data_IF_130967997718
#
_entry.id   IF_130967997718
#
_cell.length_a   1.000
_cell.length_b   1.000
_cell.length_c   1.000
_cell.angle_alpha   90.00
_cell.angle_beta   90.00
_cell.angle_gamma   90.00
#
_symmetry.space_group_name_H-M   'P 1'
#
loop_
_entity.id
_entity.type
_entity.pdbx_description
1 polymer ?
#
# COMPACT_ATOMS: atom_id res chain seq x y z
N UNK A 1 16.08 1.96 5.34
CA UNK A 1 16.02 0.61 5.65
C UNK A 1 17.00 0.08 6.68
N UNK A 2 16.02 -0.48 7.90
CA UNK A 2 16.98 -1.45 8.79
C UNK A 2 16.95 -2.42 8.29
N UNK A 3 18.24 -3.86 9.21
CA UNK A 3 18.15 -5.03 8.60
C UNK A 3 17.22 -5.58 8.93
N UNK A 4 16.81 -7.29 8.47
CA UNK A 4 15.91 -7.41 8.37
C UNK A 4 16.28 -8.87 9.15
N UNK A 5 16.09 -8.82 10.54
CA UNK A 5 16.53 -9.67 11.89
C UNK A 5 15.21 -10.30 12.05
N UNK A 6 14.79 -11.34 11.66
CA UNK A 6 13.68 -12.80 12.39
C UNK A 6 13.46 -12.77 14.53
N UNK A 7 14.66 -12.57 14.77
CA UNK A 7 15.02 -12.77 16.21
C UNK A 7 14.57 -11.34 17.36
N UNK A 8 14.99 -10.25 16.25
CA UNK A 8 14.33 -8.93 16.56
C UNK A 8 13.03 -8.77 16.54
N UNK A 9 12.32 -8.85 15.06
CA UNK A 9 11.08 -8.65 15.42
C UNK A 9 10.15 -9.52 16.01
N UNK A 10 10.37 -11.09 16.08
CA UNK A 10 9.69 -11.77 17.01
C UNK A 10 9.68 -11.52 18.62
N UNK A 11 11.02 -11.05 18.77
CA UNK A 11 11.15 -10.80 20.11
C UNK A 11 10.08 -9.67 20.82
N UNK A 12 9.47 -8.17 19.70
CA UNK A 12 8.82 -7.39 19.94
C UNK A 12 7.49 -7.86 20.12
N UNK A 13 7.02 -9.10 19.03
CA UNK A 13 5.83 -9.86 18.79
C UNK A 13 4.79 -8.91 18.93
N UNK A 14 5.16 -7.50 18.02
CA UNK A 14 4.31 -6.41 18.25
C UNK A 14 3.52 -6.92 16.33
N UNK A 15 2.15 -6.81 16.39
CA UNK A 15 1.24 -6.60 14.59
C UNK A 15 2.50 -6.32 13.92
N UNK A 16 1.89 -7.43 12.67
CA UNK A 16 3.25 -6.92 11.36
C UNK A 16 2.21 -6.73 10.17
N UNK A 17 2.34 -5.73 9.42
CA UNK A 17 1.81 -5.15 8.48
C UNK A 17 3.01 -5.27 7.05
N UNK A 18 2.45 -5.91 6.18
CA UNK A 18 2.92 -6.11 4.80
C UNK A 18 2.49 -5.57 3.81
N UNK A 19 3.20 -4.57 3.11
CA UNK A 19 2.62 -3.78 2.36
C UNK A 19 3.04 -3.89 0.91
N UNK A 20 1.70 -3.87 -0.07
CA UNK A 20 1.99 -4.11 -1.29
C UNK A 20 2.29 -2.67 -2.46
N UNK A 21 2.94 -2.62 -3.45
CA UNK A 21 3.14 -1.26 -3.99
C UNK A 21 1.59 -0.49 -4.48
N UNK A 22 0.88 -1.34 -4.53
CA UNK A 22 -0.45 -0.37 -5.16
C UNK A 22 -0.87 0.85 -3.70
N UNK A 23 -0.82 -0.34 -2.76
CA UNK A 23 -0.79 0.71 -1.24
C UNK A 23 -0.20 1.70 -0.90
N UNK A 24 0.88 1.50 -1.62
CA UNK A 24 1.80 2.96 -1.24
C UNK A 24 1.95 3.96 -2.29
N UNK A 25 1.41 3.28 -3.36
CA UNK A 25 1.12 4.69 -4.29
C UNK A 25 -0.04 4.97 -4.08
N UNK A 26 -0.93 4.50 -4.39
CA UNK A 26 -2.58 4.93 -3.60
C UNK A 26 -2.72 6.13 -2.51
N UNK A 27 -1.36 6.24 -1.61
CA UNK A 27 -1.21 7.35 -0.74
C UNK A 27 -0.93 8.71 -1.21
N UNK A 28 -0.36 8.44 -2.57
CA UNK A 28 0.00 9.59 -3.43
C UNK A 28 -0.80 10.26 -4.51
N UNK A 29 -1.95 9.26 -4.94
CA UNK A 29 -2.57 9.53 -5.99
C UNK A 29 -3.68 11.00 -5.70
N UNK A 30 -3.77 11.26 -7.11
CA UNK A 30 -4.68 12.56 -7.15
C UNK A 30 -5.73 13.10 -6.09
N UNK A 31 -5.25 13.31 -4.91
CA UNK A 31 -6.45 13.81 -4.31
C UNK A 31 -7.99 14.51 -4.92
N UNK A 32 -8.29 14.42 -6.27
CA UNK A 32 -9.39 14.69 -6.73
C UNK A 32 -10.16 13.95 -6.96
N UNK A 33 -10.12 12.18 -7.14
CA UNK A 33 -10.50 11.60 -7.43
C UNK A 33 -11.70 10.77 -6.13
N UNK A 34 -13.15 10.90 -6.71
CA UNK A 34 -14.04 10.68 -5.59
C UNK A 34 -14.15 9.01 -5.07
N UNK A 35 -12.64 8.36 -5.10
CA UNK A 35 -12.09 7.04 -4.34
C UNK A 35 -11.44 7.46 -3.21
N UNK A 36 -10.83 8.76 -3.54
CA UNK A 36 -10.15 9.56 -2.15
C UNK A 36 -11.01 10.00 -1.04
N UNK A 37 -10.96 9.40 0.57
CA UNK A 37 -11.42 9.77 1.32
C UNK A 37 -10.43 10.45 2.57
N UNK A 38 -10.76 11.27 3.42
CA UNK A 38 -10.33 11.64 4.58
C UNK A 38 -10.21 10.30 5.41
N UNK A 39 -11.24 9.83 5.88
CA UNK A 39 -10.79 8.71 6.64
C UNK A 39 -10.22 7.64 6.85
N UNK A 40 -9.50 7.77 4.95
CA UNK A 40 -8.95 6.66 4.55
C UNK A 40 -7.17 7.70 5.23
N UNK A 41 -7.10 8.31 4.37
CA UNK A 41 -5.71 9.40 4.89
C UNK A 41 -5.79 9.63 6.16
N UNK A 42 -6.71 10.04 7.01
CA UNK A 42 -6.36 9.50 8.31
C UNK A 42 -5.94 8.19 9.13
N UNK A 43 -6.31 7.10 8.43
CA UNK A 43 -5.71 5.69 8.51
C UNK A 43 -4.16 5.40 8.53
N UNK A 44 -3.78 6.08 7.37
CA UNK A 44 -2.28 6.12 6.39
C UNK A 44 -1.28 6.77 7.73
N UNK A 45 -2.11 8.12 7.79
CA UNK A 45 -1.17 8.46 8.98
C UNK A 45 -0.93 8.02 10.55
N UNK A 46 -2.07 7.86 10.97
CA UNK A 46 -1.99 7.02 12.35
C UNK A 46 -1.20 5.33 12.18
N UNK A 47 -1.59 4.78 11.38
CA UNK A 47 -0.40 3.60 10.58
C UNK A 47 1.20 3.92 10.99
N UNK A 48 1.15 4.75 9.99
CA UNK A 48 2.65 5.35 9.75
C UNK A 48 3.40 6.04 11.33
N UNK A 49 2.39 6.99 12.14
CA UNK A 49 2.68 6.62 13.97
C UNK A 49 3.25 6.07 14.18
N UNK A 50 2.28 4.71 14.38
CA UNK A 50 2.06 3.72 15.41
C UNK A 50 3.73 2.75 14.40
N UNK A 51 4.03 2.76 13.28
CA UNK A 51 5.16 2.10 12.90
C UNK A 51 6.74 2.73 12.75
N UNK A 52 6.94 4.05 12.61
CA UNK A 52 7.73 4.70 13.52
C UNK A 52 8.19 4.91 15.02
N UNK A 53 6.56 4.46 15.73
CA UNK A 53 7.02 3.85 16.88
C UNK A 53 7.64 2.32 17.58
N UNK A 54 7.73 1.90 16.34
CA UNK A 54 7.71 -0.11 16.29
C UNK A 54 7.44 -0.81 17.52
N UNK A 55 6.84 -0.14 18.37
CA UNK A 55 6.29 -0.89 19.56
C UNK A 55 4.76 -1.42 19.11
N UNK A 56 4.43 -0.38 18.55
CA UNK A 56 2.52 -0.89 18.02
C UNK A 56 2.75 -1.65 16.57
N UNK A 57 3.66 -1.77 15.92
CA UNK A 57 3.00 -2.47 14.20
C UNK A 57 4.47 -2.36 13.79
N UNK A 58 4.94 -3.35 13.29
CA UNK A 58 5.99 -3.54 12.39
C UNK A 58 5.85 -3.40 10.87
N UNK A 59 6.26 -2.63 9.93
CA UNK A 59 5.97 -2.53 9.05
C UNK A 59 7.15 -3.67 8.10
N UNK A 60 6.45 -4.63 7.18
CA UNK A 60 7.39 -5.01 6.03
C UNK A 60 7.11 -5.08 4.90
N UNK A 61 7.90 -4.44 4.23
CA UNK A 61 8.49 -3.79 2.43
C UNK A 61 9.40 -4.82 1.29
N UNK A 62 8.39 -5.57 1.09
CA UNK A 62 9.34 -6.43 0.16
C UNK A 62 10.36 -5.84 -1.04
N UNK A 63 11.49 -6.49 -1.92
CA UNK A 63 12.77 -5.70 -2.20
C UNK A 63 11.86 -5.35 -3.85
N UNK A 64 10.99 -6.47 -4.30
CA UNK A 64 10.06 -6.39 -5.31
C UNK A 64 9.03 -5.18 -5.80
N UNK A 65 8.45 -4.35 -4.26
CA UNK A 65 7.70 -3.43 -4.21
C UNK A 65 8.81 -2.20 -4.08
N UNK A 66 9.89 -2.52 -3.16
CA UNK A 66 10.61 -0.83 -3.50
C UNK A 66 11.23 -0.65 -4.87
N UNK A 67 11.29 -1.71 -5.88
CA UNK A 67 11.73 -1.63 -7.00
C UNK A 67 10.72 -1.18 -7.87
N UNK A 68 9.61 -1.75 -7.79
CA UNK A 68 8.26 -1.43 -8.71
C UNK A 68 7.84 0.02 -8.06
N UNK A 69 7.83 0.66 -6.91
CA UNK A 69 7.32 2.05 -6.27
C UNK A 69 8.33 2.97 -6.93
N UNK A 70 9.71 1.84 -7.19
CA UNK A 70 10.78 3.51 -7.78
C UNK A 70 10.32 3.53 -9.53
N UNK A 71 9.41 2.16 -10.37
CA UNK A 71 9.43 2.38 -11.74
C UNK A 71 8.28 3.59 -11.56
N UNK A 72 7.28 3.44 -10.98
CA UNK A 72 5.89 4.24 -11.02
C UNK A 72 5.93 5.74 -10.20
N UNK A 73 6.80 5.86 -9.05
CA UNK A 73 6.25 6.88 -8.36
C UNK A 73 6.55 7.99 -9.25
N UNK A 74 7.15 8.69 -10.37
CA UNK A 74 7.10 10.08 -11.04
C UNK A 74 6.42 10.05 -12.15
N UNK A 75 5.54 8.78 -11.90
CA UNK A 75 4.38 9.15 -13.08
C UNK A 75 3.08 9.22 -12.45
N UNK A 76 3.26 8.94 -10.83
CA UNK A 76 1.94 8.95 -9.80
C UNK A 76 1.80 10.43 -9.53
N UNK A 77 3.06 10.86 -9.04
CA UNK A 77 3.36 12.22 -9.13
C UNK A 77 3.38 13.50 -10.06
N UNK A 78 3.31 13.27 -11.24
CA UNK A 78 2.97 13.64 -12.87
C UNK A 78 1.46 13.68 -13.19
N UNK A 79 0.93 12.53 -12.87
CA UNK A 79 -0.62 12.45 -12.67
C UNK A 79 -1.51 13.24 -11.72
N UNK A 80 -1.06 13.30 -10.04
CA UNK A 80 -1.32 13.98 -9.23
C UNK A 80 -1.31 15.57 -9.59
N UNK A 81 -0.32 16.15 -10.10
CA UNK A 81 0.35 17.32 -10.48
C UNK A 81 -0.60 18.08 -11.76
N UNK A 82 -0.96 16.96 -12.33
CA UNK A 82 -1.91 17.76 -13.85
C UNK A 82 -3.47 17.27 -13.54
N UNK A 83 -3.43 16.82 -12.59
CA UNK A 83 -5.40 16.54 -11.61
C UNK A 83 -5.86 18.10 -10.81
N UNK A 84 -4.57 18.36 -10.14
CA UNK A 84 -4.30 19.55 -9.58
C UNK A 84 -4.38 21.02 -10.07
N UNK A 85 -3.25 20.62 -11.04
CA UNK A 85 -3.70 21.87 -11.95
C UNK A 85 -4.76 22.03 -12.93
N UNK A 86 -5.20 21.21 -13.24
CA UNK A 86 -6.61 20.30 -14.00
C UNK A 86 -7.57 21.22 -13.50
N UNK A 87 -7.64 21.51 -11.77
CA UNK A 87 -8.84 21.73 -10.56
C UNK A 87 -8.66 23.61 -10.74
N UNK A 88 -7.65 23.82 -10.86
CA UNK A 88 -6.73 25.28 -10.39
C UNK A 88 -7.44 25.73 -11.91
N UNK A 89 -7.67 25.52 -13.42
CA UNK A 89 -7.78 25.83 -14.63
C UNK A 89 -9.48 26.32 -14.30
N UNK A 90 -10.13 24.60 -14.20
CA UNK A 90 -11.55 24.76 -14.22
C UNK A 90 -11.78 25.51 -12.79
N UNK A 91 -11.37 25.77 -11.70
CA UNK A 91 -12.18 26.78 -10.92
C UNK A 91 -12.28 28.17 -11.50
N UNK A 92 -10.71 28.38 -11.77
CA UNK A 92 -10.37 29.99 -13.29
C UNK A 92 -11.66 30.26 -13.96
N UNK A 93 -11.79 29.50 -14.31
CA UNK A 93 -13.02 29.45 -15.38
C UNK A 93 -14.34 29.61 -14.79
N UNK A 94 -14.73 29.38 -13.57
CA UNK A 94 -15.56 29.54 -12.73
C UNK A 94 -15.99 30.68 -12.32
N UNK A 95 -14.94 30.97 -11.69
CA UNK A 95 -14.49 32.31 -10.82
C UNK A 95 -14.71 33.77 -12.08
N UNK A 96 -14.21 33.30 -13.24
CA UNK A 96 -14.28 34.28 -14.44
C UNK A 96 -15.70 34.50 -14.75
N UNK A 97 -16.92 33.48 -15.01
CA UNK A 97 -17.95 33.09 -15.00
C UNK A 97 -19.22 34.17 -14.31
N UNK A 98 -18.60 33.39 -13.12
CA UNK A 98 -19.22 34.27 -11.58
C UNK A 98 -19.49 35.94 -11.57
N UNK A 99 -17.99 36.42 -11.97
CA UNK A 99 -17.14 37.61 -11.82
C UNK A 99 -18.17 38.65 -12.94
N UNK A 100 -18.58 37.65 -14.32
CA UNK A 100 -19.68 38.06 -14.95
C UNK A 100 -20.65 38.82 -14.64
N UNK A 101 -21.11 38.33 -13.72
CA UNK A 101 -22.74 37.76 -12.99
C UNK A 101 -22.28 38.84 -11.65
N UNK A 102 -21.14 39.46 -11.23
CA UNK A 102 -21.51 40.27 -10.29
C UNK A 102 -20.87 40.01 -9.02
N UNK A 103 -20.56 38.67 -9.10
CA UNK A 103 -19.57 37.80 -8.19
C UNK A 103 -18.22 38.29 -7.70
N UNK A 104 -17.65 38.54 -6.48
CA UNK A 104 -16.17 38.88 -5.96
C UNK A 104 -15.25 38.24 -5.65
N UNK A 105 -13.90 38.00 -6.20
CA UNK A 105 -13.17 37.03 -5.52
C UNK A 105 -12.66 35.61 -6.22
N UNK A 106 -11.22 35.33 -6.34
CA UNK A 106 -11.16 33.99 -6.96
C UNK A 106 -11.19 32.90 -5.80
N UNK A 107 -11.67 31.58 -6.05
CA UNK A 107 -11.42 30.48 -5.32
C UNK A 107 -10.66 29.91 -4.63
N UNK A 108 -9.92 29.99 -3.40
CA UNK A 108 -8.74 29.81 -2.84
C UNK A 108 -8.42 28.47 -2.78
N UNK A 109 -7.47 27.87 -3.32
CA UNK A 109 -6.86 26.76 -3.28
C UNK A 109 -5.23 26.42 -2.87
N UNK A 110 -4.88 27.68 -2.23
CA UNK A 110 -3.58 27.58 -2.13
C UNK A 110 -2.82 26.32 -1.07
N UNK A 111 -3.66 25.98 -0.25
CA UNK A 111 -3.46 24.84 0.67
C UNK A 111 -2.84 23.34 -0.14
N UNK A 112 -3.14 23.52 -1.30
CA UNK A 112 -2.93 22.32 -2.25
C UNK A 112 -1.68 22.60 -3.48
N UNK A 113 -0.86 23.72 -3.28
CA UNK A 113 0.06 23.72 -4.09
C UNK A 113 1.27 22.83 -3.79
N UNK A 114 1.50 22.73 -2.50
CA UNK A 114 2.50 21.28 -2.18
C UNK A 114 2.31 20.11 -1.59
N UNK A 115 0.68 19.62 -1.89
CA UNK A 115 0.30 18.49 -1.37
C UNK A 115 0.71 17.41 -2.33
N UNK A 116 1.54 17.47 -3.28
CA UNK A 116 2.01 16.27 -4.06
C UNK A 116 3.30 16.09 -2.84
N UNK A 117 3.73 17.21 -3.19
CA UNK A 117 5.34 16.92 -1.77
C UNK A 117 5.22 16.56 -0.49
N UNK A 118 4.06 16.83 -0.26
CA UNK A 118 3.37 16.48 1.09
C UNK A 118 3.08 14.99 1.17
N UNK A 119 2.68 14.62 0.44
CA UNK A 119 2.15 13.09 -0.37
C UNK A 119 3.24 12.11 0.01
N UNK A 120 4.38 12.77 -0.99
CA UNK A 120 5.11 11.93 -1.10
C UNK A 120 6.33 11.75 0.58
N UNK A 121 6.41 12.82 0.83
CA UNK A 121 6.71 13.10 2.32
C UNK A 121 6.69 11.66 2.91
N UNK A 122 4.87 11.51 2.70
CA UNK A 122 4.68 10.86 4.24
C UNK A 122 4.78 9.26 3.50
N UNK A 123 4.97 8.76 2.04
CA UNK A 123 5.67 7.87 1.84
C UNK A 123 7.20 7.69 2.18
N UNK A 124 7.58 8.53 2.09
CA UNK A 124 8.85 8.54 2.21
C UNK A 124 9.28 7.95 3.71
N UNK A 125 8.50 8.61 4.96
CA UNK A 125 8.58 8.07 5.96
C UNK A 125 7.85 6.75 6.25
N UNK A 126 7.18 6.00 5.70
CA UNK A 126 6.78 4.70 5.23
C UNK A 126 8.13 3.96 5.35
N UNK A 127 8.77 4.10 4.49
CA UNK A 127 9.88 3.37 3.40
C UNK A 127 10.93 3.72 4.62
N UNK A 128 10.97 4.55 5.24
CA UNK A 128 12.12 4.81 6.73
C UNK A 128 11.86 4.47 7.74
N UNK A 129 10.22 3.94 8.30
CA UNK A 129 10.03 3.31 8.94
C UNK A 129 10.06 1.85 9.06
N UNK A 130 10.18 1.46 8.05
CA UNK A 130 9.59 -0.33 7.33
C UNK A 130 11.09 -0.94 7.69
N UNK A 131 10.82 -2.08 7.25
CA UNK A 131 11.55 -3.02 7.87
C UNK A 131 11.66 -3.99 6.70
N UNK A 132 12.70 -4.05 5.80
CA UNK A 132 12.90 -5.03 4.24
C UNK A 132 12.80 -6.37 4.57
N UNK A 133 11.41 -6.40 3.56
CA UNK A 133 11.57 -8.23 3.42
C UNK A 133 12.31 -8.41 2.51
N UNK A 134 13.66 -9.45 2.66
CA UNK A 134 14.76 -9.67 1.89
C UNK A 134 13.66 -10.33 0.57
N UNK A 135 14.39 -11.00 -0.42
CA UNK A 135 13.82 -11.80 -1.28
C UNK A 135 14.63 -12.74 -1.23
N UNK A 136 14.58 -14.13 -0.64
CA UNK A 136 15.24 -15.17 -1.02
C UNK A 136 15.20 -16.20 -2.44
N UNK A 137 16.43 -16.79 -2.47
CA UNK A 137 16.83 -17.37 -3.50
C UNK A 137 15.78 -18.06 -4.47
N UNK A 138 15.01 -18.44 -3.59
CA UNK A 138 13.40 -19.62 -4.45
C UNK A 138 12.45 -18.75 -4.82
N UNK A 139 12.46 -17.43 -4.29
CA UNK A 139 11.30 -16.55 -4.30
C UNK A 139 10.87 -16.74 -6.08
N UNK A 140 11.97 -16.54 -7.20
CA UNK A 140 11.50 -16.60 -8.23
C UNK A 140 10.71 -17.54 -8.85
N UNK A 141 11.72 -18.86 -8.54
CA UNK A 141 11.17 -20.09 -8.87
C UNK A 141 9.48 -20.66 -8.59
N UNK A 142 9.49 -20.09 -7.24
CA UNK A 142 8.16 -20.10 -6.93
C UNK A 142 6.86 -19.26 -7.37
N UNK A 143 6.98 -17.88 -7.26
CA UNK A 143 6.58 -16.73 -8.28
C UNK A 143 5.86 -17.54 -9.73
N UNK A 144 7.15 -18.03 -9.81
CA UNK A 144 6.62 -18.51 -11.22
C UNK A 144 6.09 -19.90 -11.68
N UNK A 145 5.79 -20.89 -10.52
CA UNK A 145 5.37 -21.66 -10.24
C UNK A 145 3.77 -21.45 -10.18
N UNK A 146 3.48 -19.94 -9.58
CA UNK A 146 2.48 -19.79 -9.24
C UNK A 146 1.35 -18.87 -10.19
N UNK A 147 2.70 -18.42 -11.37
CA UNK A 147 2.10 -18.08 -12.71
C UNK A 147 1.65 -19.53 -13.61
N UNK A 148 2.66 -19.88 -14.23
CA UNK A 148 2.31 -21.26 -14.80
C UNK A 148 1.06 -22.37 -14.47
N UNK A 149 0.80 -22.05 -12.79
CA UNK A 149 -0.19 -22.39 -12.46
C UNK A 149 -1.68 -21.83 -12.50
N UNK A 150 -1.44 -20.91 -12.75
CA UNK A 150 -2.54 -19.71 -12.42
C UNK A 150 -2.95 -19.61 -11.23
N UNK A 151 -2.57 -19.47 -10.32
CA UNK A 151 -2.74 -18.82 -9.23
C UNK A 151 -3.07 -17.73 -8.71
N UNK A 152 -3.23 -17.00 -8.18
CA UNK A 152 -3.66 -15.62 -7.33
C UNK A 152 -2.49 -15.16 -6.59
N UNK A 153 -1.95 -13.92 -7.00
CA UNK A 153 -2.84 -13.10 -7.89
C UNK A 153 -2.33 -13.26 -9.86
N UNK A 154 -1.79 -14.13 -9.84
CA UNK A 154 -1.35 -14.67 -11.59
C UNK A 154 -2.88 -15.17 -11.97
N UNK A 155 -3.19 -15.01 -13.43
CA UNK A 155 -4.44 -14.90 -14.26
C UNK A 155 -4.23 -15.42 -15.57
N UNK A 156 -4.36 -16.50 -16.16
CA UNK A 156 -4.37 -16.78 -17.53
C UNK A 156 -4.19 -15.04 -18.77
N UNK A 157 -3.25 -14.96 -19.21
CA UNK A 157 -2.80 -14.09 -20.14
C UNK A 157 -2.16 -12.61 -19.36
N UNK A 158 -2.07 -12.26 -17.92
CA UNK A 158 -1.86 -11.03 -17.56
C UNK A 158 -0.11 -11.08 -17.08
N UNK A 159 1.07 -10.28 -17.39
CA UNK A 159 2.24 -10.40 -16.67
C UNK A 159 1.57 -9.84 -15.14
N UNK A 160 1.72 -10.92 -14.32
CA UNK A 160 1.73 -11.22 -12.87
C UNK A 160 2.82 -11.60 -12.30
N UNK A 161 4.06 -11.32 -12.35
CA UNK A 161 4.88 -12.24 -12.65
C UNK A 161 5.68 -11.62 -11.08
N UNK A 162 5.88 -10.10 -11.08
CA UNK A 162 5.95 -8.74 -10.41
C UNK A 162 4.87 -9.21 -8.84
N UNK A 163 3.76 -9.24 -9.17
CA UNK A 163 2.59 -9.45 -7.78
C UNK A 163 2.78 -11.09 -7.23
N UNK A 164 3.40 -11.77 -8.12
CA UNK A 164 4.01 -13.22 -7.58
C UNK A 164 4.67 -13.15 -7.09
N UNK A 165 5.65 -12.11 -7.09
CA UNK A 165 6.68 -12.75 -6.54
C UNK A 165 6.97 -11.64 -4.84
N UNK A 166 5.69 -10.72 -5.11
CA UNK A 166 5.76 -9.97 -3.50
C UNK A 166 5.03 -11.02 -2.75
N UNK A 167 3.92 -11.68 -3.03
CA UNK A 167 3.20 -12.51 -2.57
C UNK A 167 4.03 -13.59 -1.68
N UNK A 168 4.67 -14.43 -2.81
CA UNK A 168 5.61 -15.26 -2.06
C UNK A 168 6.53 -14.81 -1.23
N UNK A 169 7.62 -13.74 -1.39
CA UNK A 169 8.14 -12.74 -0.57
C UNK A 169 7.66 -12.75 0.87
N UNK A 170 6.74 -12.62 0.98
CA UNK A 170 5.76 -12.91 2.27
C UNK A 170 5.07 -14.23 3.06
N UNK A 171 5.24 -14.69 2.19
CA UNK A 171 4.17 -16.00 2.46
C UNK A 171 5.94 -16.34 3.16
N UNK A 172 7.07 -16.99 2.47
CA UNK A 172 8.16 -17.09 3.00
C UNK A 172 8.73 -16.64 4.20
N UNK A 173 8.82 -15.08 4.34
CA UNK A 173 9.12 -14.10 5.50
C UNK A 173 8.08 -14.28 6.68
N UNK A 174 6.83 -14.29 6.48
CA UNK A 174 5.90 -14.91 7.20
C UNK A 174 6.18 -16.24 8.09
N UNK A 175 6.26 -16.90 7.14
CA UNK A 175 6.29 -18.73 7.83
C UNK A 175 7.74 -18.80 8.40
N UNK A 176 8.88 -17.87 8.33
CA UNK A 176 10.38 -17.95 9.12
C UNK A 176 9.82 -17.21 10.19
N UNK A 177 8.86 -16.14 10.53
CA UNK A 177 8.63 -15.46 11.44
C UNK A 177 7.41 -16.32 12.37
N UNK A 178 6.65 -16.93 11.52
CA UNK A 178 5.71 -18.21 12.94
C UNK A 178 6.45 -19.07 13.12
N UNK A 179 7.82 -19.99 11.93
CA UNK A 179 8.30 -20.77 12.41
C UNK A 179 9.56 -20.12 13.73
N UNK A 180 9.52 -18.98 13.89
CA UNK A 180 10.17 -18.38 15.06
C UNK A 180 9.88 -18.23 16.73
N UNK A 181 8.27 -18.03 16.27
CA UNK A 181 7.71 -18.16 17.38
C UNK A 181 6.02 -16.45 17.25
N UNK A 182 6.50 -16.21 16.43
CA UNK A 182 5.63 -14.92 15.89
C UNK A 182 4.28 -15.28 16.61
N UNK A 183 3.57 -14.91 17.47
CA UNK A 183 2.26 -15.20 17.94
C UNK A 183 1.00 -14.08 17.32
N UNK A 184 1.73 -12.77 16.96
CA UNK A 184 1.02 -11.67 16.87
C UNK A 184 0.32 -11.45 15.71
N UNK A 185 -0.57 -11.09 15.17
CA UNK A 185 -1.31 -10.44 14.01
C UNK A 185 -0.81 -10.33 12.80
N UNK A 186 -0.80 -11.28 11.53
CA UNK A 186 -0.03 -10.11 10.42
C UNK A 186 -0.98 -9.73 9.25
N UNK A 187 -0.86 -9.22 8.70
CA UNK A 187 -1.58 -7.95 7.46
C UNK A 187 -1.15 -7.61 6.07
N UNK A 188 -1.72 -8.37 5.59
CA UNK A 188 -1.03 -7.81 4.00
C UNK A 188 -1.94 -6.96 3.66
N UNK A 189 -1.47 -5.95 3.21
CA UNK A 189 -2.25 -4.79 2.88
C UNK A 189 -2.06 -4.35 1.29
N UNK A 190 -3.48 -4.25 0.58
CA UNK A 190 -3.26 -4.21 -1.02
C UNK A 190 -4.83 -3.71 -1.41
N UNK A 191 -4.41 -2.44 -2.55
CA UNK A 191 -5.75 -1.94 -2.49
C UNK A 191 -6.08 -2.33 -3.97
N UNK A 192 -5.07 -4.09 -4.82
CA UNK A 192 -5.50 -4.23 -5.93
C UNK A 192 -6.71 -5.47 -5.48
N UNK A 193 -7.57 -5.01 -5.40
CA UNK A 193 -8.83 -5.81 -4.98
C UNK A 193 -9.30 -7.05 -6.19
N UNK A 194 -8.80 -6.24 -7.55
CA UNK A 194 -9.27 -7.37 -9.01
C UNK A 194 -8.39 -8.84 -9.16
N UNK A 195 -7.20 -8.81 -8.39
CA UNK A 195 -6.31 -9.64 -8.57
C UNK A 195 -6.81 -10.22 -6.73
N UNK A 196 -6.17 -9.71 -6.18
CA UNK A 196 -5.73 -10.56 -4.52
C UNK A 196 -7.86 -11.00 -3.51
N UNK A 197 -8.31 -10.08 -4.23
CA UNK A 197 -9.90 -10.10 -3.64
C UNK A 197 -10.95 -10.75 -4.31
N UNK A 198 -11.69 -11.55 -3.67
CA UNK A 198 -12.98 -12.47 -4.04
C UNK A 198 -14.31 -11.42 -4.89
N UNK A 199 -15.47 -11.56 -5.17
CA UNK A 199 -16.58 -10.81 -5.54
C UNK A 199 -16.63 -9.78 -4.52
N UNK A 200 -16.34 -9.93 -3.22
CA UNK A 200 -17.11 -8.66 -2.23
C UNK A 200 -16.02 -7.76 -1.66
N UNK A 201 -15.09 -7.85 -2.95
CA UNK A 201 -13.57 -7.13 -2.39
C UNK A 201 -13.15 -6.90 -1.00
N UNK A 202 -13.64 -7.74 -0.35
CA UNK A 202 -13.14 -7.90 1.20
C UNK A 202 -12.43 -8.93 1.90
N UNK A 203 -12.97 -9.74 1.03
CA UNK A 203 -12.06 -11.28 1.55
C UNK A 203 -11.05 -11.97 -0.07
N UNK A 204 -10.13 -12.73 0.31
CA UNK A 204 -9.41 -12.93 -0.39
C UNK A 204 -9.97 -14.41 -1.60
N UNK A 205 -9.54 -14.41 -2.98
CA UNK A 205 -9.38 -15.67 -3.34
C UNK A 205 -9.30 -16.75 -2.47
N UNK A 206 -10.08 -17.86 -3.09
CA UNK A 206 -9.90 -19.05 -2.26
C UNK A 206 -8.62 -19.55 -2.09
N UNK A 207 -8.02 -19.89 -3.05
CA UNK A 207 -6.76 -20.54 -3.42
C UNK A 207 -5.19 -19.13 -2.59
N UNK A 208 -5.74 -18.07 -2.54
CA UNK A 208 -4.65 -17.28 -2.05
C UNK A 208 -5.14 -17.26 -0.25
N UNK A 209 -6.27 -17.34 -0.15
CA UNK A 209 -6.47 -17.43 1.41
C UNK A 209 -6.11 -18.82 1.70
N UNK A 210 -5.99 -19.77 0.80
CA UNK A 210 -5.46 -21.37 1.62
C UNK A 210 -3.81 -21.12 1.36
N UNK A 211 -3.42 -20.00 0.91
CA UNK A 211 -2.02 -20.22 1.39
C UNK A 211 -1.96 -19.10 2.71
N UNK A 212 -3.03 -18.03 3.31
CA UNK A 212 -2.47 -17.60 4.54
C UNK A 212 -2.70 -17.89 5.10
N UNK A 213 -3.80 -18.90 5.44
CA UNK A 213 -4.43 -19.27 6.72
C UNK A 213 -3.86 -20.55 7.08
N UNK A 214 -2.68 -20.87 6.85
CA UNK A 214 -1.49 -21.56 7.67
C UNK A 214 -0.80 -20.65 8.60
N UNK A 215 -0.61 -20.01 8.04
CA UNK A 215 0.84 -19.01 8.49
C UNK A 215 -0.21 -17.42 9.31
N UNK A 216 -1.73 -17.73 9.47
CA UNK A 216 -2.79 -16.99 10.19
C UNK A 216 -2.25 -15.25 9.84
N UNK A 217 -2.64 -15.09 8.56
CA UNK A 217 -2.36 -13.70 7.45
C UNK A 217 -3.85 -13.32 7.17
N UNK A 218 -3.97 -12.12 7.70
CA UNK A 218 -5.05 -11.38 7.36
C UNK A 218 -5.15 -10.50 5.80
N UNK A 219 -6.35 -10.26 5.25
CA UNK A 219 -6.41 -9.69 4.19
C UNK A 219 -6.33 -8.13 4.14
N UNK A 220 -6.19 -7.35 3.99
CA UNK A 220 -6.77 -5.83 4.37
C UNK A 220 -6.76 -4.70 2.69
N UNK A 221 -7.61 -4.51 2.37
CA UNK A 221 -8.52 -3.63 0.93
C UNK A 221 -7.58 -2.91 1.12
N UNK A 222 -7.49 -1.99 2.07
CA UNK A 222 -7.20 -0.68 1.76
C UNK A 222 -6.39 -0.23 3.51
N UNK A 223 -5.77 0.49 3.84
CA UNK A 223 -5.06 1.25 5.09
C UNK A 223 -6.07 1.33 6.27
N UNK A 224 -7.54 2.03 5.84
CA UNK A 224 -8.53 1.65 7.26
C UNK A 224 -8.45 0.50 7.40
N UNK A 225 -9.13 -1.05 6.72
CA UNK A 225 -9.32 -1.75 7.00
C UNK A 225 -7.92 -2.63 7.82
N UNK A 226 -6.66 -2.52 7.14
CA UNK A 226 -5.45 -2.78 8.22
C UNK A 226 -5.18 -2.42 9.19
N UNK A 227 -5.62 -1.20 9.66
CA UNK A 227 -5.56 -0.30 10.89
C UNK A 227 -6.42 -1.09 12.01
N UNK A 228 -8.67 -1.04 11.51
CA UNK A 228 -8.82 -2.07 12.24
C UNK A 228 -8.80 -3.51 12.31
N UNK A 229 -7.90 -3.91 11.75
CA UNK A 229 -7.51 -5.65 11.58
C UNK A 229 -6.26 -5.38 12.69
N UNK A 230 -5.36 -4.69 12.78
CA UNK A 230 -3.98 -4.62 13.68
C UNK A 230 -4.85 -4.09 15.23
N UNK A 231 -5.87 -3.46 15.26
CA UNK A 231 -6.42 -3.32 16.27
C UNK A 231 -5.70 -1.59 17.09
N UNK A 232 -6.03 -0.67 16.00
CA UNK A 232 -5.00 0.34 16.13
C UNK A 232 -5.98 1.81 15.41
#
# INVERSE_FOLDING_TARGET
>A
MQPFEVGGIVALNAPVLCLDTCSLLDMMRDPTRDTVREPERRAIYDLLTAAEGRAAVITLVADQVVTEFGEHVDEVEKEAAKALQKLRDELARIDAVAAAYGSGGPTDISHLDDHVTRARGIVDRWFAAATPAAQAGHIPANAWRRVSQARTPARKGKDSMKDCVVVETYLDVVGALRGAGLQSKVVFVSSNKKDYAGETGSTLKPDLAADFAPLSMEYAPNMGAAKHLLGL
#
